data_IF_424975517445
#
_entry.id   IF_424975517445
#
_cell.length_a   1.000
_cell.length_b   1.000
_cell.length_c   1.000
_cell.angle_alpha   90.00
_cell.angle_beta   90.00
_cell.angle_gamma   90.00
#
_symmetry.space_group_name_H-M   'P 1'
#
loop_
_entity.id
_entity.type
_entity.pdbx_description
1 polymer ?
#
# COMPACT_ATOMS: atom_id res chain seq x y z
N UNK A 1 -17.68 -8.88 6.68
CA UNK A 1 -17.54 -8.58 4.89
C UNK A 1 -17.42 -7.10 5.08
N UNK A 2 -18.31 -6.42 5.63
CA UNK A 2 -18.51 -4.86 5.70
C UNK A 2 -17.47 -4.59 6.28
N UNK A 3 -16.85 -5.02 6.99
CA UNK A 3 -15.99 -4.36 8.47
C UNK A 3 -14.36 -4.37 7.69
N UNK A 4 -14.66 -6.16 7.18
CA UNK A 4 -13.29 -6.52 5.87
C UNK A 4 -12.59 -5.68 5.42
N UNK A 5 -13.53 -5.07 4.71
CA UNK A 5 -13.04 -4.26 3.35
C UNK A 5 -13.05 -3.00 3.34
N UNK A 6 -13.52 -2.46 4.74
CA UNK A 6 -13.91 -1.25 5.26
C UNK A 6 -15.04 -0.04 4.07
N UNK A 7 -16.10 -0.94 4.09
CA UNK A 7 -16.90 -0.30 3.06
C UNK A 7 -18.21 0.22 3.86
N UNK A 8 -18.72 1.24 3.25
CA UNK A 8 -20.15 2.07 4.25
C UNK A 8 -21.02 0.60 4.11
N UNK A 9 -21.36 0.10 3.02
CA UNK A 9 -22.75 -0.53 3.34
C UNK A 9 -21.94 -2.07 1.96
N UNK A 10 -23.37 -3.00 2.39
CA UNK A 10 -23.09 -4.51 1.81
C UNK A 10 -22.93 -4.51 -0.04
N UNK A 11 -23.25 -3.28 -0.08
CA UNK A 11 -23.39 -3.62 -1.38
C UNK A 11 -21.81 -2.81 -1.73
N UNK A 12 -20.95 -2.30 -1.80
CA UNK A 12 -19.87 -1.80 -2.03
C UNK A 12 -19.08 -3.14 -1.21
N UNK A 13 -19.05 -3.55 -0.05
CA UNK A 13 -18.56 -4.67 0.11
C UNK A 13 -18.73 -5.97 -0.46
N UNK A 14 -19.48 -5.93 -1.34
CA UNK A 14 -19.74 -6.82 -2.40
C UNK A 14 -19.25 -6.33 -3.35
N UNK A 15 -19.06 -5.40 -4.49
CA UNK A 15 -18.54 -4.89 -4.95
C UNK A 15 -16.97 -5.44 -5.13
N UNK A 16 -16.18 -5.12 -4.21
CA UNK A 16 -15.07 -5.04 -3.51
C UNK A 16 -14.36 -6.63 -3.37
N UNK A 17 -15.13 -7.41 -2.89
CA UNK A 17 -15.62 -8.66 -2.55
C UNK A 17 -15.31 -9.55 -4.15
N UNK A 18 -15.95 -9.25 -4.99
CA UNK A 18 -15.91 -9.70 -6.44
C UNK A 18 -14.73 -9.30 -7.26
N UNK A 19 -14.05 -8.08 -7.05
CA UNK A 19 -12.78 -7.79 -7.51
C UNK A 19 -11.66 -8.33 -7.17
N UNK A 20 -11.71 -8.46 -5.82
CA UNK A 20 -10.43 -9.40 -5.03
C UNK A 20 -10.63 -11.11 -5.60
N UNK A 21 -12.27 -11.38 -5.68
CA UNK A 21 -12.30 -12.87 -6.19
C UNK A 21 -11.75 -13.27 -7.42
N UNK A 22 -12.37 -12.43 -8.61
CA UNK A 22 -11.97 -12.23 -9.93
C UNK A 22 -10.07 -12.42 -10.26
N UNK A 23 -9.66 -11.64 -8.95
CA UNK A 23 -8.40 -11.75 -9.69
C UNK A 23 -7.10 -13.10 -9.61
N UNK A 24 -7.86 -14.06 -9.08
CA UNK A 24 -6.82 -15.31 -9.00
C UNK A 24 -6.76 -15.92 -10.62
N UNK A 25 -7.80 -15.91 -11.58
CA UNK A 25 -8.31 -16.42 -12.60
C UNK A 25 -7.32 -15.95 -13.74
N UNK A 26 -6.07 -15.40 -13.78
CA UNK A 26 -5.06 -15.28 -15.17
C UNK A 26 -4.42 -17.02 -14.94
N UNK A 27 -4.71 -17.67 -15.19
CA UNK A 27 -4.02 -18.86 -15.88
C UNK A 27 -4.45 -20.55 -15.09
N UNK A 28 -5.74 -20.50 -13.96
CA UNK A 28 -6.09 -21.85 -13.75
C UNK A 28 -7.36 -22.37 -14.17
N UNK A 29 -7.92 -22.96 -15.15
CA UNK A 29 -9.25 -23.59 -15.14
C UNK A 29 -9.88 -24.22 -14.47
N UNK A 30 -10.82 -23.46 -13.40
CA UNK A 30 -11.91 -23.71 -12.53
C UNK A 30 -12.34 -22.55 -11.85
N UNK A 31 -13.25 -22.80 -11.12
CA UNK A 31 -14.13 -21.58 -10.14
C UNK A 31 -12.86 -21.59 -8.80
N UNK A 32 -13.56 -20.69 -8.32
CA UNK A 32 -12.19 -20.41 -7.07
C UNK A 32 -12.69 -21.03 -6.10
N UNK A 33 -11.61 -21.83 -5.91
CA UNK A 33 -11.58 -22.62 -4.64
C UNK A 33 -11.26 -21.53 -3.32
N UNK A 34 -12.52 -22.02 -2.96
CA UNK A 34 -12.86 -21.42 -1.46
C UNK A 34 -11.44 -21.18 -0.48
N UNK A 35 -10.46 -22.01 -0.74
CA UNK A 35 -9.47 -21.53 0.14
C UNK A 35 -8.60 -20.23 -0.28
N UNK A 36 -8.52 -20.31 -1.49
CA UNK A 36 -7.76 -19.08 -2.10
C UNK A 36 -8.51 -17.92 -2.08
N UNK A 37 -9.99 -17.94 -1.92
CA UNK A 37 -10.94 -16.67 -1.70
C UNK A 37 -10.42 -15.88 -0.45
N UNK A 38 -10.41 -17.07 0.54
CA UNK A 38 -10.32 -17.24 2.07
C UNK A 38 -8.63 -16.52 2.83
N UNK A 39 -7.74 -16.53 1.78
CA UNK A 39 -6.32 -15.93 1.80
C UNK A 39 -7.05 -15.04 1.49
N UNK A 40 -7.30 -14.18 0.25
CA UNK A 40 -7.34 -13.10 -0.63
C UNK A 40 -7.68 -12.41 0.40
N UNK A 41 -8.98 -13.02 1.22
CA UNK A 41 -9.74 -11.85 2.48
C UNK A 41 -9.37 -11.80 3.30
N UNK A 42 -8.32 -12.92 4.13
CA UNK A 42 -7.34 -13.01 4.93
C UNK A 42 -6.43 -11.35 4.77
N UNK A 43 -5.41 -11.47 3.62
CA UNK A 43 -5.28 -10.03 3.26
C UNK A 43 -5.29 -8.97 3.39
N UNK A 44 -6.74 -9.07 2.71
CA UNK A 44 -7.34 -7.66 2.89
C UNK A 44 -7.36 -7.58 4.50
N UNK A 45 -8.46 -7.77 5.25
CA UNK A 45 -8.33 -7.97 6.63
C UNK A 45 -6.95 -7.54 7.23
N UNK A 46 -5.98 -8.03 6.74
CA UNK A 46 -4.74 -7.63 7.53
C UNK A 46 -4.21 -6.36 6.92
N UNK A 47 -4.55 -5.54 6.30
CA UNK A 47 -4.42 -4.28 5.65
C UNK A 47 -5.00 -3.20 6.93
N UNK A 48 -6.49 -3.83 7.52
CA UNK A 48 -7.40 -3.20 8.41
C UNK A 48 -8.32 -2.05 7.55
N UNK A 49 -8.66 -1.92 6.58
CA UNK A 49 -8.99 -0.77 6.04
C UNK A 49 -10.44 -0.32 7.03
N UNK A 50 -10.10 1.13 6.73
CA UNK A 50 -11.08 1.93 7.58
C UNK A 50 -12.42 2.61 6.59
N UNK A 51 -12.52 2.69 5.61
CA UNK A 51 -13.18 3.04 5.00
C UNK A 51 -13.28 3.22 3.15
N UNK A 52 -14.45 3.31 2.36
CA UNK A 52 -14.43 2.91 1.30
C UNK A 52 -12.82 3.07 0.15
N UNK A 53 -12.15 4.39 0.84
CA UNK A 53 -10.79 4.45 -0.28
C UNK A 53 -10.05 3.63 0.24
N UNK A 54 -9.71 3.24 1.37
CA UNK A 54 -8.77 2.17 2.05
C UNK A 54 -9.53 0.87 1.80
N UNK A 55 -10.85 0.77 1.37
CA UNK A 55 -11.04 -1.03 1.11
C UNK A 55 -10.99 -1.21 -0.76
N UNK A 56 -10.73 -0.21 -1.31
CA UNK A 56 -10.45 0.15 -2.61
C UNK A 56 -9.02 -0.06 -2.58
N UNK A 57 -8.26 0.65 -1.87
CA UNK A 57 -6.91 0.61 -2.18
C UNK A 57 -5.84 -0.79 -1.44
N UNK A 58 -6.80 -1.12 -0.68
CA UNK A 58 -6.10 -2.56 0.18
C UNK A 58 -6.55 -3.82 -0.75
N UNK A 59 -8.02 -3.68 -1.60
CA UNK A 59 -7.85 -4.97 -2.74
C UNK A 59 -6.82 -4.38 -3.75
N UNK A 60 -6.70 -3.55 -4.22
CA UNK A 60 -5.75 -3.33 -5.26
C UNK A 60 -4.49 -3.73 -4.74
N UNK A 61 -4.10 -3.04 -3.46
CA UNK A 61 -2.69 -3.54 -3.08
C UNK A 61 -2.63 -5.31 -3.17
N UNK A 62 -3.39 -5.84 -2.54
CA UNK A 62 -3.50 -7.81 -2.53
C UNK A 62 -3.40 -8.20 -3.93
N UNK A 63 -3.61 -7.54 -4.89
CA UNK A 63 -3.58 -7.57 -6.38
C UNK A 63 -2.13 -7.46 -6.75
N UNK A 64 -1.69 -6.30 -7.07
CA UNK A 64 -0.38 -5.86 -7.21
C UNK A 64 0.61 -6.84 -6.89
N UNK A 65 0.89 -6.76 -5.55
CA UNK A 65 1.55 -8.27 -4.93
C UNK A 65 1.17 -9.29 -5.06
N UNK A 66 -0.08 -9.80 -5.75
CA UNK A 66 -0.20 -11.55 -6.06
C UNK A 66 0.36 -11.29 -7.68
N UNK A 67 0.03 -10.27 -8.94
CA UNK A 67 0.37 -10.22 -9.54
C UNK A 67 2.24 -10.52 -9.99
N UNK A 68 2.89 -9.18 -9.01
CA UNK A 68 4.13 -9.12 -8.89
C UNK A 68 4.56 -10.60 -8.70
N UNK A 69 4.34 -11.61 -7.78
CA UNK A 69 5.01 -12.91 -7.54
C UNK A 69 4.86 -13.54 -8.10
N UNK A 70 3.34 -13.96 -9.51
CA UNK A 70 3.25 -14.45 -10.20
C UNK A 70 4.47 -14.03 -11.33
N UNK A 71 4.35 -13.15 -11.71
CA UNK A 71 5.74 -12.85 -12.87
C UNK A 71 6.77 -12.71 -12.45
N UNK A 72 7.33 -12.59 -11.12
CA UNK A 72 9.14 -13.21 -10.68
C UNK A 72 8.57 -14.45 -11.06
N UNK A 73 7.47 -15.45 -10.47
CA UNK A 73 7.58 -16.86 -11.03
C UNK A 73 7.65 -17.09 -11.90
N UNK A 74 7.12 -16.73 -13.03
CA UNK A 74 6.86 -17.34 -14.42
C UNK A 74 8.78 -16.53 -14.73
N UNK A 75 9.01 -15.91 -14.51
CA UNK A 75 10.59 -15.48 -15.51
C UNK A 75 11.45 -16.53 -14.72
N UNK A 76 10.78 -17.56 -13.55
CA UNK A 76 12.06 -18.25 -12.89
C UNK A 76 11.63 -19.75 -13.94
N UNK A 77 10.81 -20.03 -14.71
CA UNK A 77 10.90 -21.51 -15.30
C UNK A 77 11.73 -21.58 -16.31
N UNK A 78 12.16 -23.25 -16.28
CA UNK A 78 13.10 -23.76 -16.65
C UNK A 78 13.50 -23.52 -18.32
N UNK A 79 11.52 -23.44 -18.46
CA UNK A 79 12.27 -23.21 -20.10
C UNK A 79 12.02 -21.92 -20.84
N UNK A 80 12.12 -20.83 -19.80
CA UNK A 80 11.60 -19.56 -20.58
C UNK A 80 13.04 -18.95 -20.97
N UNK A 81 12.03 -18.36 -22.01
CA UNK A 81 12.77 -17.97 -23.16
C UNK A 81 13.50 -16.75 -22.40
N UNK A 82 14.76 -15.73 -23.23
CA UNK A 82 15.65 -14.86 -22.09
C UNK A 82 14.23 -13.10 -22.49
N UNK A 83 13.51 -13.33 -23.92
CA UNK A 83 12.73 -12.17 -23.84
C UNK A 83 11.49 -12.39 -22.49
N UNK A 84 11.08 -13.73 -22.41
CA UNK A 84 10.33 -14.04 -21.49
C UNK A 84 10.70 -13.34 -19.77
N UNK A 85 11.89 -13.95 -19.99
CA UNK A 85 12.26 -13.40 -18.56
C UNK A 85 12.40 -12.12 -18.42
N UNK A 86 13.20 -11.65 -18.99
CA UNK A 86 12.74 -10.05 -19.12
C UNK A 86 11.93 -9.61 -19.07
N UNK A 87 10.56 -9.99 -19.54
CA UNK A 87 9.18 -9.41 -19.53
C UNK A 87 8.57 -9.64 -18.41
N UNK A 88 8.78 -10.44 -17.57
CA UNK A 88 8.28 -10.82 -16.84
C UNK A 88 8.86 -10.41 -15.63
N UNK A 89 10.33 -10.56 -15.35
CA UNK A 89 11.33 -10.02 -14.45
C UNK A 89 10.84 -8.05 -14.34
N UNK A 90 10.76 -7.64 -15.70
CA UNK A 90 10.24 -6.05 -15.37
C UNK A 90 8.88 -5.54 -15.41
N UNK A 91 8.37 -6.39 -15.33
CA UNK A 91 6.43 -6.35 -15.05
C UNK A 91 6.41 -6.78 -13.58
N UNK A 92 6.97 -7.49 -12.90
CA UNK A 92 7.60 -7.78 -11.49
C UNK A 92 7.96 -6.69 -10.54
N UNK A 93 9.44 -6.03 -11.68
CA UNK A 93 9.68 -4.59 -10.67
C UNK A 93 8.66 -3.93 -10.79
N UNK A 94 8.35 -2.98 -11.58
CA UNK A 94 6.89 -2.40 -12.33
C UNK A 94 6.02 -2.26 -10.93
N UNK A 95 4.98 -3.56 -11.07
CA UNK A 95 3.98 -3.67 -9.81
C UNK A 95 4.78 -3.97 -8.44
N UNK A 96 6.08 -4.22 -8.06
CA UNK A 96 7.02 -4.07 -6.85
C UNK A 96 6.64 -2.21 -6.56
N UNK A 97 7.25 -1.43 -7.42
CA UNK A 97 7.29 -0.10 -7.10
C UNK A 97 5.41 0.32 -7.36
N UNK A 98 4.49 0.06 -7.42
CA UNK A 98 3.56 0.59 -7.56
C UNK A 98 2.89 -0.17 -5.93
N UNK A 99 3.10 -0.94 -5.89
CA UNK A 99 2.89 -1.33 -4.14
C UNK A 99 3.48 -0.40 -3.25
N UNK A 100 4.73 -0.31 -3.58
CA UNK A 100 5.63 0.77 -2.48
C UNK A 100 4.53 2.23 -2.69
N UNK A 101 4.39 2.46 -3.91
CA UNK A 101 3.43 4.02 -4.05
C UNK A 101 1.85 4.00 -3.18
N UNK A 102 1.34 2.75 -3.35
CA UNK A 102 0.27 2.63 -2.61
C UNK A 102 0.78 2.23 -0.94
N UNK A 103 1.62 1.76 -0.46
CA UNK A 103 1.70 1.93 0.83
C UNK A 103 2.37 3.34 1.37
N UNK A 104 2.74 4.23 0.53
CA UNK A 104 2.77 5.70 0.89
C UNK A 104 1.81 6.23 0.42
N UNK A 105 0.87 6.09 0.01
CA UNK A 105 -0.17 6.58 -0.16
C UNK A 105 -1.69 6.09 0.93
N UNK A 106 -1.67 4.99 1.37
CA UNK A 106 -2.08 4.28 2.36
C UNK A 106 -1.43 5.21 4.10
N UNK A 107 -0.28 4.87 4.01
CA UNK A 107 0.27 5.70 5.33
C UNK A 107 -0.01 7.07 4.97
N UNK A 108 -0.24 8.24 4.15
CA UNK A 108 -0.74 9.56 4.05
C UNK A 108 -1.97 9.79 4.35
N UNK A 109 -2.84 9.09 3.74
CA UNK A 109 -4.17 8.61 3.97
C UNK A 109 -4.20 8.51 5.76
N UNK A 110 -3.88 7.82 6.03
CA UNK A 110 -4.00 7.73 7.63
C UNK A 110 -3.14 8.53 8.34
N UNK A 111 -3.20 9.81 8.06
CA UNK A 111 -1.86 10.91 8.55
C UNK A 111 -0.57 10.16 9.18
N UNK A 112 0.28 9.41 8.70
CA UNK A 112 1.30 8.98 9.00
C UNK A 112 1.82 9.86 8.42
N UNK A 113 3.15 10.34 8.39
CA UNK A 113 4.28 10.96 7.49
C UNK A 113 3.76 12.55 7.31
N UNK A 114 2.59 13.26 8.20
CA UNK A 114 2.64 14.88 8.33
C UNK A 114 3.68 15.46 9.46
N UNK A 115 4.50 16.10 8.68
CA UNK A 115 4.75 16.85 9.34
C UNK A 115 3.94 17.83 9.97
N UNK A 116 3.75 17.80 11.30
CA UNK A 116 2.85 19.11 11.72
C UNK A 116 3.97 20.34 11.67
N UNK A 117 3.31 21.40 11.16
CA UNK A 117 3.52 22.71 10.87
C UNK A 117 3.13 23.59 11.41
N UNK A 118 2.82 23.73 13.35
CA UNK A 118 2.36 24.65 13.45
C UNK A 118 2.65 26.44 12.94
N UNK A 119 2.08 26.80 12.14
CA UNK A 119 1.92 28.26 12.05
C UNK A 119 1.74 29.14 13.86
N UNK A 120 2.82 29.64 13.59
CA UNK A 120 2.56 30.67 15.00
C UNK A 120 3.01 31.92 14.92
N UNK A 121 2.35 33.51 14.41
CA UNK A 121 2.89 34.76 14.56
C UNK A 121 3.97 35.17 15.72
N UNK A 122 5.13 34.94 15.42
CA UNK A 122 6.23 35.55 16.49
C UNK A 122 6.69 36.80 16.33
N UNK A 123 6.01 37.69 16.84
CA UNK A 123 7.12 39.29 17.01
C UNK A 123 8.27 39.50 16.96
N UNK A 124 9.27 39.87 16.57
CA UNK A 124 10.37 40.00 16.89
C UNK A 124 10.65 41.60 17.37
N UNK A 125 10.84 41.61 18.47
CA UNK A 125 11.03 43.64 18.54
C UNK A 125 12.27 44.07 18.48
N UNK A 126 11.75 45.01 18.03
CA UNK A 126 13.52 46.39 17.33
C UNK A 126 14.34 45.77 18.82
N UNK A 127 15.81 44.82 18.51
CA UNK A 127 16.38 44.47 19.20
C UNK A 127 16.54 42.83 19.64
N UNK A 128 15.79 42.23 19.24
CA UNK A 128 15.19 41.00 19.13
C UNK A 128 15.98 40.14 17.95
N UNK A 129 16.70 38.94 18.49
CA UNK A 129 17.26 37.72 17.78
C UNK A 129 16.66 36.71 17.79
N UNK A 130 16.25 36.15 16.78
CA UNK A 130 15.35 34.57 16.27
C UNK A 130 16.36 33.77 16.14
N UNK A 131 16.96 32.78 16.95
CA UNK A 131 17.24 31.40 16.16
C UNK A 131 16.56 30.21 15.36
N UNK A 132 17.06 30.03 14.21
CA UNK A 132 16.79 28.80 13.22
C UNK A 132 17.25 28.02 13.40
N UNK A 133 17.16 26.91 14.33
CA UNK A 133 18.01 25.43 13.78
C UNK A 133 18.02 24.94 15.44
N UNK A 134 19.07 23.75 14.91
CA UNK A 134 19.01 22.88 16.70
C UNK A 134 20.28 23.51 17.64
N UNK A 135 19.33 24.01 18.38
CA UNK A 135 20.05 24.52 19.72
C UNK A 135 20.85 23.04 20.38
N UNK A 136 22.47 22.73 20.09
CA UNK A 136 23.25 22.36 21.56
C UNK A 136 23.11 22.97 22.84
N UNK A 137 22.53 23.45 23.56
CA UNK A 137 22.77 23.85 24.69
C UNK A 137 24.20 23.55 25.45
N UNK A 138 25.28 24.30 25.18
CA UNK A 138 26.27 24.47 25.83
C UNK A 138 26.49 24.41 26.99
N UNK A 139 26.57 22.89 27.68
CA UNK A 139 26.88 22.95 29.42
C UNK A 139 28.36 23.36 30.04
N UNK A 140 28.34 24.54 30.08
CA UNK A 140 29.57 24.98 30.45
C UNK A 140 29.96 24.32 32.23
N UNK A 141 30.51 23.28 32.37
CA UNK A 141 31.60 22.98 33.63
C UNK A 141 32.26 24.08 34.12
N UNK A 142 32.02 24.39 35.22
CA UNK A 142 33.17 24.99 35.70
C UNK A 142 34.04 23.86 36.82
#
# INVERSE_FOLDING_TARGET
>A
MIKTMGASDLDAAEALMNDVCNMKFVGGEGDPDVKGINELLALVAGIAPTDNIEGMLASQMVAVHAMSMDCARRSMFVNQTFEGKQLYLNSSIKLMRTYAAQMDALNKHRGKGQQKMTVEHVHVNEGGQAIIGNVEGGRNGK
#
